data_IF_803276565455
#
_entry.id   IF_803276565455
#
_cell.length_a   1.000
_cell.length_b   1.000
_cell.length_c   1.000
_cell.angle_alpha   90.00
_cell.angle_beta   90.00
_cell.angle_gamma   90.00
#
_symmetry.space_group_name_H-M   'P 1'
#
loop_
_entity.id
_entity.type
_entity.pdbx_description
1 polymer ?
#
# COMPACT_ATOMS: atom_id res chain seq x y z
N UNK A 1 -49.92 -49.15 33.85
CA UNK A 1 -48.64 -49.73 33.42
C UNK A 1 -48.64 -48.58 32.02
N UNK A 2 -47.94 -47.62 32.39
CA UNK A 2 -47.53 -46.68 31.35
C UNK A 2 -46.02 -46.30 31.49
N UNK A 3 -45.81 -46.59 30.00
CA UNK A 3 -44.05 -46.89 29.60
C UNK A 3 -44.01 -45.40 29.31
N UNK A 4 -43.08 -44.61 30.04
CA UNK A 4 -42.83 -43.38 29.12
C UNK A 4 -41.22 -43.44 28.37
N UNK A 5 -41.22 -43.58 26.91
CA UNK A 5 -40.37 -43.61 26.26
C UNK A 5 -39.51 -41.84 26.04
N UNK A 6 -38.73 -41.64 26.88
CA UNK A 6 -37.82 -40.35 26.57
C UNK A 6 -36.98 -41.15 25.82
N UNK A 7 -37.04 -39.83 24.74
CA UNK A 7 -35.99 -39.97 23.51
C UNK A 7 -34.65 -39.12 23.79
N UNK A 8 -33.96 -39.67 23.38
CA UNK A 8 -32.47 -38.89 24.27
C UNK A 8 -32.39 -38.16 23.02
N UNK A 9 -32.28 -37.06 22.89
CA UNK A 9 -32.35 -35.62 21.52
C UNK A 9 -30.50 -35.26 21.58
N UNK A 10 -30.06 -36.13 22.65
CA UNK A 10 -28.15 -35.97 22.61
C UNK A 10 -27.67 -36.15 21.18
N UNK A 11 -28.05 -37.15 20.78
CA UNK A 11 -27.56 -37.10 19.35
C UNK A 11 -27.41 -37.11 17.90
N UNK A 12 -28.04 -36.24 17.57
CA UNK A 12 -28.10 -34.95 16.74
C UNK A 12 -27.12 -33.89 16.90
N UNK A 13 -26.63 -33.87 17.77
CA UNK A 13 -25.78 -32.63 18.24
C UNK A 13 -24.08 -33.16 17.63
N UNK A 14 -24.10 -34.25 17.24
CA UNK A 14 -22.70 -34.92 16.64
C UNK A 14 -22.74 -34.31 15.47
N UNK A 15 -23.27 -34.54 14.34
CA UNK A 15 -23.47 -34.36 12.99
C UNK A 15 -23.12 -33.44 12.33
N UNK A 16 -23.23 -32.20 13.19
CA UNK A 16 -23.46 -30.46 12.63
C UNK A 16 -22.17 -30.14 13.23
N UNK A 17 -21.62 -30.72 14.47
CA UNK A 17 -19.96 -30.01 14.57
C UNK A 17 -19.37 -30.75 13.58
N UNK A 18 -19.53 -31.70 12.74
CA UNK A 18 -18.18 -32.70 11.93
C UNK A 18 -18.60 -31.32 10.68
N UNK A 19 -19.62 -31.70 10.09
CA UNK A 19 -19.83 -30.49 8.62
C UNK A 19 -19.25 -29.06 8.90
N UNK A 20 -19.41 -28.42 10.54
CA UNK A 20 -19.11 -27.23 10.90
C UNK A 20 -17.50 -26.98 10.56
N UNK A 21 -16.92 -27.99 11.05
CA UNK A 21 -15.27 -28.30 11.15
C UNK A 21 -15.21 -28.76 10.09
N UNK A 22 -15.72 -29.63 8.78
CA UNK A 22 -15.05 -29.84 7.14
C UNK A 22 -15.39 -28.85 6.83
N UNK A 23 -16.22 -28.32 6.93
CA UNK A 23 -16.61 -26.59 6.32
C UNK A 23 -15.42 -25.53 6.39
N UNK A 24 -15.25 -25.96 7.75
CA UNK A 24 -14.16 -24.55 8.16
C UNK A 24 -12.74 -25.11 7.74
N UNK A 25 -12.48 -26.34 7.56
CA UNK A 25 -11.14 -26.70 7.16
C UNK A 25 -10.95 -26.84 5.18
N UNK A 26 -12.61 -26.71 4.86
CA UNK A 26 -12.38 -26.25 3.52
C UNK A 26 -12.27 -25.12 2.95
N UNK A 27 -12.95 -23.83 3.68
CA UNK A 27 -12.84 -23.01 3.62
C UNK A 27 -11.44 -22.32 3.92
N UNK A 28 -10.44 -22.81 4.85
CA UNK A 28 -8.82 -22.35 5.20
C UNK A 28 -8.59 -23.21 3.71
N UNK A 29 -8.50 -24.43 3.44
CA UNK A 29 -7.81 -24.43 1.75
C UNK A 29 -8.24 -24.18 0.76
N UNK A 30 -9.69 -23.58 0.62
CA UNK A 30 -9.60 -22.76 -0.71
C UNK A 30 -9.52 -21.04 -0.18
N UNK A 31 -8.73 -20.57 0.95
CA UNK A 31 -8.52 -18.93 1.10
C UNK A 31 -7.14 -18.97 0.72
N UNK A 32 -7.11 -18.02 0.05
CA UNK A 32 -6.10 -17.15 -0.31
C UNK A 32 -4.70 -16.69 0.53
N UNK A 33 -3.79 -16.74 0.81
CA UNK A 33 -2.51 -16.93 1.50
C UNK A 33 -2.43 -15.63 1.93
N UNK A 34 -2.54 -14.78 0.57
CA UNK A 34 -1.95 -12.96 0.04
C UNK A 34 -2.43 -12.31 -0.08
N UNK A 35 -2.92 -11.27 0.37
CA UNK A 35 -3.70 -10.18 0.47
C UNK A 35 -2.66 -9.16 -0.32
N UNK A 36 -3.83 -8.05 -1.58
CA UNK A 36 -3.10 -6.94 -1.92
C UNK A 36 -3.80 -5.39 -1.50
N UNK A 37 -3.66 -4.51 -1.00
CA UNK A 37 -4.33 -3.39 -0.46
C UNK A 37 -3.78 -2.30 -1.39
N UNK A 38 -4.67 -1.52 -2.25
CA UNK A 38 -4.50 -0.16 -3.25
C UNK A 38 -5.19 0.38 -2.47
N UNK A 39 -4.40 1.55 -2.35
CA UNK A 39 -4.58 2.81 -1.64
C UNK A 39 -4.17 4.41 -2.92
N UNK A 40 -4.88 5.14 -2.27
CA UNK A 40 -4.58 6.92 -2.38
C UNK A 40 -5.50 7.41 -3.51
N UNK A 41 -4.68 8.29 -4.90
CA UNK A 41 -5.49 8.87 -5.53
C UNK A 41 -5.54 7.44 -6.99
N UNK A 42 -6.95 7.44 -7.61
CA UNK A 42 -7.11 6.36 -8.71
C UNK A 42 -7.13 7.30 -10.29
N UNK A 43 -7.37 8.73 -9.61
CA UNK A 43 -7.93 9.03 -11.46
C UNK A 43 -6.09 9.55 -12.04
N UNK A 44 -5.31 9.67 -11.12
CA UNK A 44 -3.93 9.48 -11.35
C UNK A 44 -3.39 11.13 -11.69
N UNK A 45 -4.47 12.15 -11.38
CA UNK A 45 -4.41 13.62 -11.28
C UNK A 45 -3.62 14.06 -10.12
N UNK A 46 -2.38 14.87 -10.51
CA UNK A 46 -1.60 15.31 -9.01
C UNK A 46 -1.47 17.11 -9.50
N UNK A 47 -1.22 17.56 -8.71
CA UNK A 47 -0.37 19.25 -9.44
C UNK A 47 0.83 18.99 -9.57
N UNK A 48 1.45 17.65 -10.13
CA UNK A 48 2.73 16.98 -10.68
C UNK A 48 2.79 16.17 -11.89
N UNK A 49 1.21 16.72 -12.58
CA UNK A 49 1.32 16.10 -13.82
C UNK A 49 0.41 17.02 -14.90
N UNK A 50 1.29 17.20 -15.83
CA UNK A 50 1.30 17.86 -17.14
C UNK A 50 0.20 17.37 -17.97
N UNK A 51 -1.18 17.95 -18.15
CA UNK A 51 -2.34 17.74 -18.67
C UNK A 51 -2.62 16.44 -19.28
N UNK A 52 -2.00 15.22 -19.12
CA UNK A 52 -2.30 13.90 -19.58
C UNK A 52 -2.32 13.31 -18.13
N UNK A 53 -3.98 12.57 -17.94
CA UNK A 53 -3.94 11.89 -16.79
C UNK A 53 -3.09 10.33 -17.01
N UNK A 54 -3.18 9.76 -15.60
CA UNK A 54 -2.56 8.06 -16.24
C UNK A 54 -3.36 7.33 -16.66
N UNK A 55 -2.75 6.44 -17.78
CA UNK A 55 -3.83 5.12 -18.26
C UNK A 55 -4.00 3.89 -16.69
N UNK A 56 -4.85 4.22 -16.28
CA UNK A 56 -5.10 3.58 -15.36
C UNK A 56 -4.97 2.13 -15.74
N UNK A 57 -5.72 1.49 -17.18
CA UNK A 57 -6.13 0.04 -17.44
C UNK A 57 -4.42 -0.43 -17.80
N UNK A 58 -3.77 0.60 -17.96
CA UNK A 58 -2.50 -0.30 -17.98
C UNK A 58 -1.77 -0.65 -16.63
N UNK A 59 -1.37 0.41 -15.52
CA UNK A 59 -1.54 0.45 -14.57
C UNK A 59 -2.00 -0.59 -14.16
N UNK A 60 -3.27 -1.10 -13.93
CA UNK A 60 -4.23 -2.39 -13.65
C UNK A 60 -3.39 -3.80 -14.34
N UNK A 61 -3.18 -3.57 -15.60
CA UNK A 61 -2.76 -4.40 -16.53
C UNK A 61 -0.92 -5.06 -15.39
N UNK A 62 -0.79 -3.97 -15.62
CA UNK A 62 0.79 -4.35 -14.55
C UNK A 62 0.77 -4.90 -13.30
N UNK A 63 -0.05 -4.18 -12.52
CA UNK A 63 -0.75 -5.18 -10.94
C UNK A 63 -1.30 -5.98 -11.45
N UNK A 64 -2.47 -6.38 -11.89
CA UNK A 64 -2.82 -7.66 -11.82
C UNK A 64 -1.81 -8.42 -12.69
N UNK A 65 -1.28 -8.54 -13.71
CA UNK A 65 -0.21 -9.54 -14.05
C UNK A 65 0.99 -9.88 -12.94
N UNK A 66 1.40 -8.60 -12.61
CA UNK A 66 2.89 -8.75 -12.01
C UNK A 66 2.70 -9.17 -10.23
N UNK A 67 1.53 -8.62 -10.04
CA UNK A 67 1.38 -8.67 -8.67
C UNK A 67 0.27 -9.67 -7.58
N UNK A 68 -1.43 -9.57 -8.73
CA UNK A 68 -2.52 -9.77 -8.29
C UNK A 68 -2.71 -11.48 -8.85
N UNK A 69 -2.93 -11.72 -9.81
CA UNK A 69 -2.79 -13.19 -10.74
C UNK A 69 -1.71 -13.73 -10.64
N UNK A 70 -0.72 -13.39 -10.50
CA UNK A 70 0.55 -13.91 -10.40
C UNK A 70 1.06 -15.08 -9.00
N UNK A 71 -0.11 -14.08 -7.83
CA UNK A 71 0.13 -15.13 -6.38
C UNK A 71 -1.27 -15.55 -5.97
N UNK A 72 -1.92 -15.67 -6.70
CA UNK A 72 -3.45 -15.13 -6.22
C UNK A 72 -3.77 -14.95 -5.40
N UNK A 73 -4.34 -13.56 -5.85
CA UNK A 73 -4.34 -12.91 -4.28
C UNK A 73 -5.86 -12.16 -4.02
N UNK A 74 -5.94 -12.14 -2.64
CA UNK A 74 -7.06 -11.67 -2.51
C UNK A 74 -7.34 -9.29 -2.65
N UNK A 75 -7.86 -9.06 -3.75
CA UNK A 75 -7.93 -7.76 -3.67
C UNK A 75 -8.62 -7.09 -2.60
N UNK A 76 -8.14 -5.95 -2.30
CA UNK A 76 -9.10 -4.90 -1.37
C UNK A 76 -8.72 -3.43 -1.67
N UNK A 77 -9.37 -2.28 -1.67
CA UNK A 77 -9.02 -1.21 -1.70
C UNK A 77 -9.97 0.11 -1.09
N UNK A 78 -8.94 1.27 -1.17
CA UNK A 78 -9.64 2.11 -0.39
C UNK A 78 -8.85 3.56 -1.81
N UNK A 79 -10.21 3.87 -2.08
CA UNK A 79 -9.91 5.47 -2.77
C UNK A 79 -10.92 6.31 -2.73
N UNK A 80 -10.70 7.76 -3.34
CA UNK A 80 -11.39 8.82 -3.45
C UNK A 80 -12.67 8.77 -4.66
N UNK A 81 -13.77 9.41 -4.35
CA UNK A 81 -14.67 9.63 -5.86
C UNK A 81 -14.03 9.95 -6.48
N UNK A 82 -14.15 9.65 -8.01
CA UNK A 82 -13.95 10.49 -9.34
C UNK A 82 -14.52 9.76 -9.98
N UNK A 83 -14.53 10.18 -11.53
CA UNK A 83 -15.51 9.40 -12.74
C UNK A 83 -15.15 8.29 -13.09
N UNK A 84 -13.58 7.92 -12.84
CA UNK A 84 -13.79 6.26 -13.35
C UNK A 84 -13.71 5.32 -12.19
N UNK A 85 -14.05 5.31 -11.07
CA UNK A 85 -14.35 4.47 -10.60
C UNK A 85 -15.77 3.15 -10.66
N UNK A 86 -15.74 3.13 -11.76
CA UNK A 86 -16.99 2.12 -12.21
C UNK A 86 -15.90 1.26 -13.32
N UNK A 87 -15.16 1.62 -14.24
CA UNK A 87 -14.08 1.13 -14.80
C UNK A 87 -12.75 0.28 -13.33
N UNK A 88 -12.66 1.10 -12.80
CA UNK A 88 -11.79 0.50 -11.54
C UNK A 88 -12.36 -0.58 -10.88
N UNK A 89 -13.47 -0.39 -10.46
CA UNK A 89 -14.22 -1.82 -9.83
C UNK A 89 -14.53 -2.86 -10.80
N UNK A 90 -14.78 -2.60 -12.08
CA UNK A 90 -14.56 -3.35 -13.69
C UNK A 90 -13.20 -4.07 -13.59
N UNK A 91 -12.22 -3.41 -13.52
CA UNK A 91 -11.14 -4.12 -14.00
C UNK A 91 -10.33 -4.49 -12.83
N UNK A 92 -10.61 -4.15 -11.44
CA UNK A 92 -10.19 -5.01 -10.08
C UNK A 92 -10.36 -6.05 -9.44
N UNK A 93 -12.13 -5.98 -9.45
CA UNK A 93 -13.17 -6.98 -9.25
C UNK A 93 -12.57 -7.28 -7.58
N UNK A 94 -12.21 -5.88 -6.96
CA UNK A 94 -12.15 -6.13 -5.61
C UNK A 94 -13.14 -7.03 -4.88
N UNK A 95 -12.84 -7.79 -3.59
CA UNK A 95 -13.43 -8.68 -2.52
C UNK A 95 -13.81 -7.88 -1.55
N UNK A 96 -13.51 -6.62 -1.07
CA UNK A 96 -14.42 -5.06 -0.39
C UNK A 96 -13.45 -4.36 -1.39
N UNK A 97 -14.00 -2.84 -1.04
CA UNK A 97 -14.21 -1.88 -1.69
C UNK A 97 -14.50 -0.53 -0.66
N UNK A 98 -13.67 0.27 -0.76
CA UNK A 98 -14.44 1.42 -0.06
C UNK A 98 -13.87 2.56 -1.10
N UNK A 99 -14.84 3.60 -1.54
CA UNK A 99 -15.03 4.66 -2.18
C UNK A 99 -15.59 6.06 -1.38
N UNK A 100 -15.32 7.18 -1.49
CA UNK A 100 -15.78 7.79 -0.70
C UNK A 100 -14.58 9.28 -0.95
N UNK A 101 -16.12 10.52 -0.73
CA UNK A 101 -15.49 12.13 -1.35
C UNK A 101 -14.37 12.06 -0.45
N UNK A 102 -13.27 12.99 -1.10
CA UNK A 102 -12.39 13.52 -0.50
C UNK A 102 -12.46 14.32 1.06
N UNK A 103 -11.20 14.18 1.74
CA UNK A 103 -11.22 14.75 2.67
C UNK A 103 -10.65 15.73 3.27
N UNK A 104 -10.58 16.49 3.64
CA UNK A 104 -9.76 18.14 4.13
C UNK A 104 -9.47 17.68 5.66
N UNK A 105 -8.19 17.36 5.77
CA UNK A 105 -7.36 16.91 7.11
C UNK A 105 -6.97 17.99 8.12
N UNK A 106 -6.25 19.13 7.09
CA UNK A 106 -5.92 20.08 7.69
C UNK A 106 -6.35 21.78 6.91
N UNK A 107 -6.52 22.66 7.46
CA UNK A 107 -7.30 23.67 6.94
C UNK A 107 -6.03 24.56 6.61
N UNK A 108 -5.35 24.68 6.16
CA UNK A 108 -4.06 26.20 6.07
C UNK A 108 -4.90 27.14 7.16
N UNK A 109 -4.00 27.79 7.97
CA UNK A 109 -4.08 29.10 8.68
C UNK A 109 -3.43 30.33 7.89
N UNK A 110 -3.67 31.47 8.13
CA UNK A 110 -2.82 32.58 7.68
C UNK A 110 -0.92 32.62 7.67
N UNK A 111 -1.08 32.03 9.15
CA UNK A 111 0.34 31.62 9.69
C UNK A 111 1.23 30.73 8.14
N UNK A 112 0.46 29.63 7.94
CA UNK A 112 0.95 28.34 6.95
C UNK A 112 0.87 29.05 5.82
N UNK A 113 0.13 29.82 4.99
CA UNK A 113 -0.05 30.77 3.97
C UNK A 113 1.53 31.42 4.02
N UNK A 114 1.83 32.63 4.81
CA UNK A 114 2.47 32.99 4.93
C UNK A 114 4.10 32.47 5.63
N UNK A 115 4.05 31.50 5.84
CA UNK A 115 5.72 30.26 5.90
C UNK A 115 5.46 29.63 4.70
N UNK A 116 4.47 29.55 3.73
CA UNK A 116 4.01 29.05 2.44
C UNK A 116 5.02 30.03 1.17
N UNK A 117 4.26 31.21 1.52
CA UNK A 117 4.86 32.27 0.66
C UNK A 117 6.15 32.31 0.97
N UNK A 118 7.39 32.67 2.03
CA UNK A 118 8.20 32.22 2.65
C UNK A 118 8.81 31.35 1.60
N UNK A 119 8.77 29.99 2.18
CA UNK A 119 9.23 28.77 1.30
C UNK A 119 9.24 28.48 -0.12
N UNK A 120 8.13 29.42 -0.82
CA UNK A 120 7.77 29.51 -2.25
C UNK A 120 8.71 30.18 -2.89
N UNK A 121 8.74 31.70 -1.98
CA UNK A 121 9.95 32.80 -2.38
C UNK A 121 11.63 32.38 -2.43
N UNK A 122 12.49 32.16 -1.38
CA UNK A 122 13.12 31.44 -1.14
C UNK A 122 13.76 30.40 -2.03
N UNK A 123 12.94 29.06 -1.72
CA UNK A 123 13.38 27.87 -2.16
C UNK A 123 12.47 27.46 -2.98
N UNK A 124 11.59 28.38 -4.23
CA UNK A 124 10.68 27.72 -5.23
C UNK A 124 9.98 26.29 -4.71
N UNK A 125 9.53 26.03 -3.81
CA UNK A 125 8.72 24.92 -3.04
C UNK A 125 7.48 25.44 -3.02
N UNK A 126 6.81 24.65 -3.70
CA UNK A 126 5.13 24.67 -3.75
C UNK A 126 4.64 23.13 -2.30
N UNK A 127 4.84 23.87 -1.33
CA UNK A 127 4.03 22.48 -0.38
C UNK A 127 2.58 22.99 0.08
N UNK A 128 2.13 23.90 -0.49
CA UNK A 128 0.71 24.17 0.16
C UNK A 128 -0.09 23.31 1.09
N UNK A 129 -0.27 22.29 -0.45
CA UNK A 129 -0.88 21.00 0.64
C UNK A 129 -0.55 19.97 0.97
N UNK A 130 0.66 20.01 1.04
CA UNK A 130 1.42 18.60 0.95
C UNK A 130 1.31 17.25 2.52
N UNK A 131 0.78 18.52 3.37
CA UNK A 131 0.27 18.35 4.60
C UNK A 131 -0.81 17.12 4.28
N UNK A 132 -1.79 17.72 3.70
CA UNK A 132 -2.71 17.24 3.51
C UNK A 132 -2.96 15.86 2.04
N UNK A 133 -1.86 15.95 1.35
CA UNK A 133 -1.42 15.29 0.70
C UNK A 133 -0.66 13.43 1.49
N UNK A 134 0.02 13.93 2.91
CA UNK A 134 0.20 12.82 3.66
C UNK A 134 -0.87 12.40 4.31
N UNK A 135 -1.45 12.65 4.64
CA UNK A 135 -3.04 12.47 5.58
C UNK A 135 -3.94 12.13 4.94
N UNK A 136 -4.25 12.20 3.43
CA UNK A 136 -5.02 11.50 2.68
C UNK A 136 -4.30 9.98 2.42
N UNK A 137 -3.08 10.23 2.04
CA UNK A 137 -2.35 8.71 1.28
C UNK A 137 -2.69 7.81 3.02
N UNK A 138 -1.79 8.21 4.32
CA UNK A 138 -1.78 7.19 4.89
C UNK A 138 -3.39 6.98 5.39
N UNK A 139 -4.07 7.60 5.51
CA UNK A 139 -5.76 7.48 5.26
C UNK A 139 -6.08 6.38 4.88
N UNK A 140 -5.73 6.49 3.53
CA UNK A 140 -6.12 5.27 2.40
C UNK A 140 -5.72 4.38 2.70
N UNK A 141 -3.94 4.11 3.21
CA UNK A 141 -3.76 2.74 3.70
C UNK A 141 -4.08 2.66 4.11
N UNK A 142 -4.47 2.81 5.36
CA UNK A 142 -5.12 2.75 6.96
C UNK A 142 -6.46 2.12 6.80
N UNK A 143 -7.62 2.60 5.04
CA UNK A 143 -8.98 2.31 5.06
C UNK A 143 -8.28 0.74 4.14
N UNK A 144 -7.85 0.44 3.16
CA UNK A 144 -7.71 -0.50 2.21
C UNK A 144 -6.97 -1.68 3.34
N UNK A 145 -6.45 -1.62 4.46
CA UNK A 145 -5.66 -2.69 5.40
C UNK A 145 -6.94 -3.19 6.07
N UNK A 146 -7.41 -2.34 6.54
CA UNK A 146 -8.82 -2.52 7.56
C UNK A 146 -9.59 -3.21 6.87
N UNK A 147 -10.44 -3.14 5.51
CA UNK A 147 -10.61 -3.58 4.61
C UNK A 147 -10.30 -5.44 4.84
N UNK A 148 -8.73 -5.57 4.62
CA UNK A 148 -8.51 -6.64 4.33
C UNK A 148 -9.08 -7.55 5.59
N UNK A 149 -8.00 -6.99 6.64
CA UNK A 149 -8.16 -7.48 8.28
C UNK A 149 -9.49 -7.56 8.70
N UNK A 150 -10.69 -6.75 8.31
CA UNK A 150 -12.21 -7.19 8.25
C UNK A 150 -12.60 -8.93 8.11
N UNK A 151 -12.16 -8.47 6.60
CA UNK A 151 -12.74 -9.78 5.99
C UNK A 151 -11.93 -11.34 6.78
N UNK A 152 -10.44 -10.74 7.06
CA UNK A 152 -9.48 -11.82 7.47
C UNK A 152 -10.43 -12.60 8.86
N UNK A 153 -11.21 -11.12 9.31
CA UNK A 153 -11.92 -11.50 10.94
C UNK A 153 -12.85 -12.14 10.94
N UNK A 154 -13.80 -11.38 9.79
CA UNK A 154 -15.25 -12.40 9.81
C UNK A 154 -15.39 -13.87 9.02
N UNK A 155 -14.20 -14.12 8.34
CA UNK A 155 -14.18 -15.65 8.30
C UNK A 155 -12.67 -16.45 9.02
N UNK A 156 -12.54 -16.17 9.94
CA UNK A 156 -11.81 -16.89 11.33
C UNK A 156 -10.60 -16.79 10.42
N UNK A 157 -9.60 -16.07 10.02
CA UNK A 157 -8.26 -16.32 8.94
C UNK A 157 -7.24 -15.44 9.49
N UNK A 158 -6.15 -15.53 8.39
CA UNK A 158 -4.73 -14.50 8.92
C UNK A 158 -4.54 -14.65 7.35
N UNK A 159 -4.07 -13.38 6.39
CA UNK A 159 -2.99 -13.26 5.77
C UNK A 159 -1.52 -13.83 6.12
N UNK A 160 -1.03 -14.87 5.37
CA UNK A 160 0.39 -15.01 5.51
C UNK A 160 1.27 -14.12 5.00
N UNK A 161 0.64 -13.10 3.97
CA UNK A 161 1.62 -11.77 3.39
C UNK A 161 0.16 -10.46 3.44
N UNK A 162 0.76 -9.68 3.65
CA UNK A 162 -0.38 -8.06 3.18
C UNK A 162 0.65 -7.34 2.60
N UNK A 163 0.42 -7.22 1.10
CA UNK A 163 0.94 -6.00 0.51
C UNK A 163 0.18 -4.90 0.24
N UNK A 164 0.33 -3.36 0.41
CA UNK A 164 0.08 -2.84 0.44
C UNK A 164 0.62 -1.55 -1.09
N UNK A 165 0.27 -0.90 -1.70
CA UNK A 165 0.76 -0.21 -2.70
C UNK A 165 -0.26 0.59 -3.35
N UNK A 166 0.10 1.47 -4.20
CA UNK A 166 -0.68 2.72 -5.20
C UNK A 166 -1.28 2.28 -6.33
N UNK A 167 -2.38 2.66 -6.35
CA UNK A 167 -2.99 2.48 -7.89
C UNK A 167 -1.88 3.21 -8.77
N UNK A 168 -1.57 4.19 -9.30
CA UNK A 168 -0.50 4.60 -9.81
C UNK A 168 1.20 3.65 -9.61
N UNK A 169 0.99 3.02 -9.18
CA UNK A 169 2.52 2.16 -9.39
C UNK A 169 2.78 1.17 -10.52
N UNK A 170 3.23 1.09 -11.32
CA UNK A 170 3.34 0.45 -12.36
C UNK A 170 4.54 -0.58 -11.94
N UNK A 171 4.66 -2.35 -11.86
CA UNK A 171 5.43 -3.31 -11.73
C UNK A 171 5.84 -3.59 -13.25
N UNK A 172 6.89 -3.92 -13.40
CA UNK A 172 7.94 -3.74 -14.63
C UNK A 172 8.29 -5.59 -14.95
N UNK A 173 8.18 -6.08 -13.52
CA UNK A 173 8.21 -7.13 -13.26
C UNK A 173 7.80 -8.55 -12.38
N UNK A 174 7.44 -9.36 -12.57
CA UNK A 174 6.12 -9.95 -11.42
C UNK A 174 6.76 -9.91 -9.89
N UNK A 175 6.23 -9.84 -8.63
CA UNK A 175 6.66 -9.81 -7.31
C UNK A 175 6.38 -11.27 -6.81
N UNK A 176 7.03 -12.21 -6.56
CA UNK A 176 6.64 -13.34 -5.76
C UNK A 176 7.02 -13.25 -4.33
N UNK A 177 5.42 -13.47 -4.02
CA UNK A 177 5.56 -13.23 -2.58
C UNK A 177 5.68 -14.58 -1.71
N UNK A 178 5.47 -15.59 -2.64
CA UNK A 178 6.25 -16.88 -1.88
C UNK A 178 7.63 -16.84 -1.59
N UNK A 179 8.79 -16.06 -2.68
CA UNK A 179 9.93 -15.97 -2.54
C UNK A 179 10.61 -14.77 -1.16
N UNK A 180 9.75 -13.96 -0.75
CA UNK A 180 9.84 -13.36 0.30
C UNK A 180 9.79 -13.86 1.71
N UNK A 181 10.96 -12.93 2.38
CA UNK A 181 11.15 -13.70 3.24
C UNK A 181 9.93 -13.85 4.42
N UNK A 182 9.46 -14.53 5.39
CA UNK A 182 8.42 -14.65 6.30
C UNK A 182 8.22 -13.38 7.22
N UNK A 183 9.64 -13.29 8.18
CA UNK A 183 9.92 -12.41 9.41
C UNK A 183 10.27 -11.18 8.65
N UNK A 184 9.97 -10.83 7.37
CA UNK A 184 10.50 -9.72 6.83
C UNK A 184 8.98 -8.49 6.87
N UNK A 185 9.71 -7.88 7.14
CA UNK A 185 8.94 -6.16 6.50
C UNK A 185 9.84 -5.86 5.10
N UNK A 186 9.14 -6.04 4.58
CA UNK A 186 9.50 -5.93 2.89
C UNK A 186 9.22 -4.69 2.74
N UNK A 187 9.73 -3.48 1.82
CA UNK A 187 9.45 -2.35 0.84
C UNK A 187 10.76 -2.57 -0.74
N UNK A 188 10.39 -1.34 -0.75
CA UNK A 188 11.00 -0.90 -2.27
C UNK A 188 12.42 -0.96 -1.94
N UNK A 189 13.59 -1.13 -2.89
CA UNK A 189 14.73 -0.09 -2.69
C UNK A 189 15.13 1.09 -3.44
N UNK A 190 15.93 1.74 -3.41
CA UNK A 190 15.44 3.54 -3.88
C UNK A 190 17.28 3.58 -4.80
N UNK A 191 16.95 3.16 -5.68
CA UNK A 191 19.07 3.53 -6.58
C UNK A 191 18.92 4.97 -7.20
N UNK A 192 20.37 5.02 -6.94
CA UNK A 192 20.52 6.80 -7.90
C UNK A 192 21.08 5.85 -9.32
N UNK A 193 20.56 6.43 -10.02
CA UNK A 193 21.68 6.08 -11.43
C UNK A 193 22.01 7.50 -11.54
N UNK A 194 23.02 7.37 -12.42
CA UNK A 194 24.18 8.06 -13.19
C UNK A 194 24.31 7.79 -14.98
N UNK A 195 24.78 8.82 -15.55
CA UNK A 195 25.25 9.01 -16.84
C UNK A 195 26.33 8.47 -17.25
N UNK A 196 27.02 7.99 -18.35
CA UNK A 196 28.10 7.83 -18.81
C UNK A 196 29.28 9.06 -18.32
N UNK A 197 28.82 10.14 -18.31
CA UNK A 197 29.69 11.42 -18.23
C UNK A 197 29.82 11.26 -16.01
N UNK A 198 28.75 10.99 -15.59
CA UNK A 198 28.73 10.57 -13.82
C UNK A 198 27.79 11.72 -13.26
N UNK A 199 27.48 12.31 -14.24
CA UNK A 199 25.70 13.32 -13.66
C UNK A 199 24.72 11.78 -13.46
N UNK A 200 24.06 12.65 -11.64
CA UNK A 200 22.79 11.77 -11.79
C UNK A 200 21.83 12.18 -12.57
N UNK A 201 21.18 11.14 -13.26
CA UNK A 201 20.14 11.00 -14.02
C UNK A 201 18.85 10.90 -12.98
N UNK A 202 17.85 11.73 -13.64
CA UNK A 202 16.46 11.72 -12.90
C UNK A 202 15.20 10.68 -12.94
N UNK A 203 14.78 10.24 -11.64
CA UNK A 203 13.91 9.11 -11.75
C UNK A 203 12.71 9.05 -13.23
N UNK A 204 12.43 10.13 -13.30
CA UNK A 204 11.85 10.21 -14.56
C UNK A 204 12.95 10.28 -15.98
N UNK A 205 13.52 9.74 -16.33
CA UNK A 205 14.68 9.78 -17.38
C UNK A 205 14.71 8.17 -16.89
N UNK A 206 15.20 8.15 -15.95
CA UNK A 206 15.08 6.43 -16.22
C UNK A 206 14.26 5.58 -16.04
N UNK A 207 13.07 6.20 -16.08
CA UNK A 207 11.43 5.61 -16.18
C UNK A 207 11.26 5.61 -17.74
N UNK A 208 11.42 6.51 -18.32
CA UNK A 208 11.82 7.00 -19.53
C UNK A 208 12.28 5.80 -20.57
N UNK A 209 13.49 5.27 -19.99
CA UNK A 209 14.12 4.71 -20.59
C UNK A 209 15.41 5.30 -21.26
N UNK A 210 15.84 5.88 -20.36
CA UNK A 210 17.12 6.73 -20.55
C UNK A 210 18.26 5.93 -20.22
N UNK A 211 19.64 5.49 -21.45
CA UNK A 211 21.06 5.07 -20.44
C UNK A 211 21.43 5.54 -19.47
N UNK A 212 21.79 4.58 -18.48
CA UNK A 212 22.05 5.26 -17.03
C UNK A 212 23.16 3.99 -16.57
N UNK A 213 23.78 3.95 -15.66
CA UNK A 213 24.78 3.15 -15.06
C UNK A 213 24.15 3.22 -13.41
N UNK A 214 23.93 1.94 -12.90
CA UNK A 214 23.73 1.97 -11.52
C UNK A 214 24.86 1.97 -10.31
N UNK A 215 24.70 3.63 -9.82
CA UNK A 215 26.16 3.37 -8.76
C UNK A 215 25.77 3.50 -7.61
N UNK A 216 24.78 3.53 -7.32
CA UNK A 216 24.61 3.16 -5.84
C UNK A 216 22.91 3.29 -5.33
N UNK A 217 22.44 3.22 -4.12
CA UNK A 217 21.33 3.18 -3.14
C UNK A 217 20.83 4.92 -2.32
N UNK A 218 19.75 5.14 -2.61
CA UNK A 218 18.82 6.54 -2.11
C UNK A 218 18.01 5.72 -0.87
N UNK A 219 18.05 7.04 0.03
CA UNK A 219 16.78 6.61 1.63
C UNK A 219 17.80 5.52 2.28
N UNK A 220 17.30 5.29 3.02
CA UNK A 220 17.50 4.06 4.34
C UNK A 220 17.70 2.86 3.98
N UNK A 221 19.34 2.46 4.24
CA UNK A 221 20.22 3.40 5.42
C UNK A 221 21.18 4.36 4.53
N UNK A 222 21.41 4.33 3.59
CA UNK A 222 22.60 5.27 2.85
C UNK A 222 22.03 6.36 3.58
N UNK A 223 21.60 7.10 3.05
CA UNK A 223 20.91 8.88 3.42
C UNK A 223 19.75 8.81 4.57
N UNK A 224 19.28 10.52 4.53
CA UNK A 224 18.41 10.63 5.14
C UNK A 224 16.91 10.93 4.49
N UNK A 225 16.51 10.77 3.15
CA UNK A 225 15.10 10.48 2.56
C UNK A 225 14.41 9.27 2.87
N UNK A 226 15.04 8.50 4.15
CA UNK A 226 13.92 7.92 4.31
C UNK A 226 13.24 6.20 3.60
N UNK A 227 12.29 5.54 4.22
CA UNK A 227 12.01 4.32 3.19
C UNK A 227 11.48 5.18 1.94
N UNK A 228 11.59 4.15 0.99
CA UNK A 228 10.53 4.11 -0.20
C UNK A 228 9.19 3.33 -0.19
N UNK A 229 8.29 3.98 -0.03
CA UNK A 229 6.92 4.01 0.66
C UNK A 229 5.83 3.53 -0.45
N UNK A 230 6.32 4.12 -2.13
CA UNK A 230 4.91 3.20 -2.98
C UNK A 230 4.76 1.77 -2.63
N UNK A 231 5.03 0.74 -1.96
CA UNK A 231 4.71 -0.30 -1.79
C UNK A 231 5.71 -0.91 -0.21
N UNK A 232 4.88 -2.17 0.41
CA UNK A 232 5.43 -2.77 1.75
C UNK A 232 4.28 -3.80 1.73
N UNK A 233 5.41 -4.67 1.79
CA UNK A 233 4.98 -6.58 2.16
C UNK A 233 5.15 -6.82 3.96
N UNK A 234 4.45 -7.02 4.67
CA UNK A 234 5.44 -8.00 5.43
C UNK A 234 3.41 -9.15 6.12
N UNK A 235 3.88 -9.06 6.72
CA UNK A 235 2.88 -10.42 7.84
C UNK A 235 1.42 -9.29 7.85
N UNK A 236 0.83 -10.49 8.45
CA UNK A 236 -0.66 -9.24 9.36
C UNK A 236 -0.15 -8.74 10.16
N UNK A 237 0.47 -9.53 11.49
CA UNK A 237 0.84 -9.24 12.66
C UNK A 237 1.63 -7.38 12.52
N UNK A 238 2.93 -7.57 11.44
CA UNK A 238 3.46 -6.56 11.35
C UNK A 238 2.69 -5.29 10.22
N UNK A 239 1.68 -5.66 9.32
CA UNK A 239 1.12 -4.85 8.24
C UNK A 239 -0.01 -3.99 9.62
N UNK A 240 -0.04 -5.43 10.52
CA UNK A 240 -1.62 -4.04 11.22
C UNK A 240 -0.50 -3.33 12.23
N UNK A 241 0.40 -3.61 12.89
CA UNK A 241 1.19 -2.44 13.58
C UNK A 241 1.76 -1.18 12.49
N UNK A 242 2.16 -1.30 11.83
CA UNK A 242 2.10 -0.55 10.65
C UNK A 242 1.62 0.31 9.97
N UNK A 243 -0.02 -0.25 10.30
CA UNK A 243 -1.24 0.69 9.65
C UNK A 243 -1.37 1.30 10.28
N UNK A 244 -1.01 1.40 11.93
CA UNK A 244 -1.65 2.58 12.52
C UNK A 244 -0.63 3.95 12.54
N UNK A 245 0.12 3.70 11.58
CA UNK A 245 1.02 4.78 11.22
C UNK A 245 0.06 6.29 11.11
N UNK A 246 -1.24 6.04 9.86
CA UNK A 246 -2.01 7.38 9.86
C UNK A 246 -2.24 7.81 11.64
N UNK A 247 -3.16 6.99 12.66
CA UNK A 247 -3.18 7.74 13.79
C UNK A 247 -2.24 8.02 14.60
N UNK A 248 -0.69 7.70 14.40
CA UNK A 248 0.19 8.97 14.83
C UNK A 248 1.07 9.81 14.12
N UNK A 249 0.11 9.89 13.17
CA UNK A 249 0.86 10.36 12.17
C UNK A 249 1.38 12.24 12.08
N UNK A 250 0.05 13.20 13.25
CA UNK A 250 0.34 14.03 13.23
C UNK A 250 1.89 14.49 14.71
N UNK A 251 2.20 13.43 15.12
CA UNK A 251 3.21 13.47 16.03
C UNK A 251 4.67 12.74 15.26
N UNK A 252 4.58 11.99 14.03
CA UNK A 252 5.62 11.65 13.06
C UNK A 252 5.49 12.62 12.39
N UNK A 253 4.93 13.48 11.91
CA UNK A 253 4.96 15.29 11.17
C UNK A 253 5.82 15.99 11.94
N UNK A 254 5.69 16.18 13.38
CA UNK A 254 5.86 17.05 14.12
C UNK A 254 7.57 16.74 14.49
N UNK A 255 8.13 15.18 14.61
CA UNK A 255 9.24 14.65 14.31
C UNK A 255 9.66 14.61 13.54
N UNK A 256 9.74 14.43 12.15
CA UNK A 256 10.16 14.39 10.98
C UNK A 256 10.25 15.51 9.96
N UNK A 257 9.25 16.09 9.86
CA UNK A 257 8.62 17.13 9.03
C UNK A 257 7.63 16.49 8.15
N UNK A 258 7.24 17.00 7.38
CA UNK A 258 6.38 16.79 6.06
C UNK A 258 7.02 15.95 5.12
N UNK A 259 7.22 15.10 5.45
CA UNK A 259 7.80 14.00 4.62
C UNK A 259 6.79 12.42 5.17
N UNK A 260 6.57 12.01 4.21
CA UNK A 260 6.03 10.13 3.92
C UNK A 260 7.00 9.14 3.83
N UNK A 261 8.40 9.34 3.34
CA UNK A 261 9.47 8.64 3.66
C UNK A 261 10.17 8.44 4.78
N UNK A 262 10.08 9.32 5.62
CA UNK A 262 10.68 9.95 6.78
C UNK A 262 9.63 9.06 8.02
N UNK A 263 8.33 9.85 7.89
CA UNK A 263 7.25 9.12 8.88
C UNK A 263 6.81 7.86 8.66
N UNK A 264 7.14 7.06 7.49
CA UNK A 264 7.44 5.49 7.42
C UNK A 264 8.09 5.17 8.37
N UNK A 265 9.37 5.23 7.88
CA UNK A 265 10.87 4.95 8.90
C UNK A 265 10.50 5.24 10.48
N UNK A 266 10.28 6.11 10.52
CA UNK A 266 10.22 6.80 12.32
C UNK A 266 9.08 5.71 12.73
N UNK A 267 8.19 5.56 12.23
CA UNK A 267 7.03 4.95 12.64
C UNK A 267 7.48 2.99 12.48
N UNK A 268 8.23 2.66 11.33
CA UNK A 268 8.76 1.30 12.04
C UNK A 268 9.58 1.50 13.26
N UNK A 269 10.43 2.14 13.55
CA UNK A 269 11.11 2.43 13.99
C UNK A 269 10.08 2.31 15.42
N UNK A 270 9.10 3.09 16.34
CA UNK A 270 8.22 3.76 16.95
C UNK A 270 7.90 1.87 16.97
N UNK A 271 7.27 0.74 16.20
CA UNK A 271 6.85 -0.58 16.59
C UNK A 271 7.82 -1.46 16.14
N UNK A 272 9.08 -0.95 17.01
CA UNK A 272 10.20 -1.91 16.73
C UNK A 272 10.21 -2.98 15.54
N UNK A 273 10.37 -2.28 14.72
CA UNK A 273 10.05 -3.84 13.26
C UNK A 273 10.80 -2.93 12.25
N UNK A 274 12.16 -2.08 12.80
CA UNK A 274 13.65 -2.08 12.12
C UNK A 274 14.16 -3.39 12.17
N UNK A 275 14.40 -4.32 12.85
CA UNK A 275 15.25 -5.37 12.69
C UNK A 275 14.36 -6.51 11.65
N UNK A 276 13.43 -6.39 11.23
CA UNK A 276 12.59 -7.13 10.25
C UNK A 276 12.61 -6.73 8.61
N UNK A 277 13.24 -5.03 8.79
CA UNK A 277 13.27 -4.47 7.53
C UNK A 277 13.95 -5.56 6.41
N UNK A 278 12.96 -5.40 5.55
CA UNK A 278 13.87 -5.73 4.05
C UNK A 278 13.80 -5.12 2.76
N UNK A 279 14.57 -4.92 1.96
CA UNK A 279 14.28 -4.45 0.60
C UNK A 279 14.31 -5.93 -0.72
N UNK A 280 13.27 -5.80 -1.39
CA UNK A 280 13.04 -6.01 -2.26
C UNK A 280 12.49 -5.09 -3.84
N UNK A 281 12.75 -5.44 -4.94
CA UNK A 281 12.76 -4.39 -5.85
C UNK A 281 13.50 -3.64 -6.16
N UNK A 282 14.01 -3.16 -6.68
CA UNK A 282 14.36 -1.63 -6.67
C UNK A 282 13.94 -0.60 -7.57
N UNK A 283 13.59 0.54 -7.65
CA UNK A 283 13.10 2.32 -8.26
C UNK A 283 13.92 2.71 -8.85
N UNK A 284 13.85 3.22 -9.51
CA UNK A 284 12.66 2.97 -10.68
C UNK A 284 13.05 1.75 -11.45
N UNK A 285 14.18 1.11 -11.41
CA UNK A 285 13.94 0.00 -12.66
C UNK A 285 12.93 -1.28 -12.77
N UNK A 286 12.76 -1.56 -11.58
CA UNK A 286 11.88 -2.99 -11.55
C UNK A 286 10.36 -2.65 -11.52
N UNK A 287 9.93 -0.88 -10.73
CA UNK A 287 8.49 -0.42 -11.07
C UNK A 287 8.92 1.31 -10.51
N UNK A 288 8.09 1.67 -10.87
CA UNK A 288 8.06 2.93 -11.52
C UNK A 288 6.64 4.00 -10.96
N UNK A 289 6.31 5.06 -11.36
CA UNK A 289 4.86 5.38 -11.27
C UNK A 289 4.77 5.72 -12.61
N UNK A 290 2.97 5.47 -13.12
CA UNK A 290 2.62 5.77 -14.23
C UNK A 290 2.64 7.30 -14.82
N UNK A 291 2.28 7.68 -13.68
CA UNK A 291 2.39 9.47 -13.89
C UNK A 291 3.41 10.31 -14.32
N UNK A 292 4.57 9.59 -14.72
CA UNK A 292 6.46 9.47 -15.36
C UNK A 292 6.24 9.36 -16.63
N UNK A 293 5.32 8.80 -17.25
CA UNK A 293 5.73 8.11 -18.60
C UNK A 293 4.45 8.20 -19.52
N UNK A 294 3.57 9.72 -18.47
CA UNK A 294 2.56 10.34 -19.35
C UNK A 294 3.10 11.67 -20.03
#
# INVERSE_FOLDING_TARGET
MLCLFTYDVFTQNRGVRNLAKDRLKLMRYLMKKYAVCLHGLSDGFTDKTLEAGVDISEVAKSLKSNLIEFNDCDLFFHTWKHPQIHELLQIYQPIKSEVQSSIIFHKNSVVDDLKHWRRKFLFGQNHRNRRNAIFSRWYSFKRSTDLAFSYANDYGFEYSRVVVTRFDMLLRKPLDLSALPNEEFTCGGWAKCYDDDGYEVSEIDVSLGHKYKFKGRKGFPYDSEGLHDFWFAADSSMMRKFATCYDHLPALIDSVGLSSHKAALQHLRNQKLMRHLGFNLDFPMDYTLARWLS
#
